data_IF_712874205937
#
_entry.id   IF_712874205937
#
_cell.length_a   1.000
_cell.length_b   1.000
_cell.length_c   1.000
_cell.angle_alpha   90.00
_cell.angle_beta   90.00
_cell.angle_gamma   90.00
#
_symmetry.space_group_name_H-M   'P 1'
#
loop_
_entity.id
_entity.type
_entity.pdbx_description
1 polymer ?
#
# COMPACT_ATOMS: atom_id res chain seq x y z
N UNK A 1 5.80 16.12 -9.68
CA UNK A 1 7.23 15.92 -10.09
C UNK A 1 7.20 15.59 -11.65
N UNK A 2 7.32 16.64 -12.31
CA UNK A 2 7.34 16.45 -13.58
C UNK A 2 8.69 16.55 -14.17
N UNK A 3 9.64 15.63 -14.95
CA UNK A 3 10.42 15.88 -15.81
C UNK A 3 11.73 14.94 -15.53
N UNK A 4 12.13 15.12 -13.76
CA UNK A 4 13.37 15.15 -13.48
C UNK A 4 13.67 13.68 -12.99
N UNK A 5 12.83 12.95 -12.68
CA UNK A 5 12.69 11.18 -12.31
C UNK A 5 11.94 10.36 -13.41
N UNK A 6 12.92 9.48 -13.63
CA UNK A 6 11.94 8.45 -14.31
C UNK A 6 12.39 7.59 -13.59
N UNK A 7 11.28 6.74 -14.20
CA UNK A 7 10.08 5.48 -13.57
C UNK A 7 10.99 4.69 -12.36
N UNK A 8 12.08 4.40 -12.69
CA UNK A 8 13.53 3.27 -11.77
C UNK A 8 13.84 3.94 -11.03
N UNK A 9 14.33 5.54 -10.98
CA UNK A 9 14.80 6.41 -10.04
C UNK A 9 13.61 6.64 -8.83
N UNK A 10 12.58 6.48 -8.99
CA UNK A 10 11.19 6.56 -8.05
C UNK A 10 10.96 5.35 -7.65
N UNK A 11 11.12 4.31 -8.35
CA UNK A 11 11.25 2.84 -7.34
C UNK A 11 12.40 2.44 -6.52
N UNK A 12 13.46 3.42 -6.76
CA UNK A 12 14.67 3.55 -5.93
C UNK A 12 14.64 3.76 -4.97
N UNK A 13 13.81 5.00 -5.07
CA UNK A 13 13.53 6.19 -3.70
C UNK A 13 12.16 5.62 -2.64
N UNK A 14 11.47 4.88 -3.61
CA UNK A 14 10.53 4.21 -2.91
C UNK A 14 10.70 3.24 -1.72
N UNK A 15 12.22 2.12 -2.41
CA UNK A 15 12.47 1.32 -1.45
C UNK A 15 13.50 1.61 -0.83
N UNK A 16 14.48 2.91 -0.61
CA UNK A 16 15.02 3.55 -0.07
C UNK A 16 13.86 4.20 1.25
N UNK A 17 13.28 4.95 0.97
CA UNK A 17 11.90 5.14 2.05
C UNK A 17 11.60 4.29 2.88
N UNK A 18 11.80 2.64 1.96
CA UNK A 18 10.89 1.22 3.19
C UNK A 18 11.87 0.79 4.02
N UNK A 19 13.81 1.20 3.58
CA UNK A 19 15.08 0.29 3.96
C UNK A 19 14.24 0.50 5.91
N UNK A 20 13.42 1.58 6.36
CA UNK A 20 13.86 1.32 7.59
C UNK A 20 12.59 0.49 8.23
N UNK A 21 11.75 0.53 7.41
CA UNK A 21 10.56 -1.21 7.87
C UNK A 21 10.92 -2.46 7.62
N UNK A 22 12.23 -2.43 6.19
CA UNK A 22 12.20 -3.90 5.85
C UNK A 22 13.64 -4.07 6.92
N UNK A 23 13.78 -3.12 7.35
CA UNK A 23 15.31 -3.44 7.97
C UNK A 23 15.12 -3.85 9.58
N UNK A 24 14.10 -3.75 9.93
CA UNK A 24 13.04 -3.73 11.31
C UNK A 24 12.71 -5.30 11.42
N UNK A 25 11.86 -5.37 10.54
CA UNK A 25 11.27 -6.52 10.20
C UNK A 25 12.01 -7.88 10.07
N UNK A 26 12.87 -7.23 9.32
CA UNK A 26 14.33 -8.47 9.03
C UNK A 26 15.10 -9.20 10.25
N UNK A 27 15.08 -8.04 11.31
CA UNK A 27 15.66 -7.87 12.22
C UNK A 27 14.86 -8.69 13.75
N UNK A 28 13.67 -8.56 13.60
CA UNK A 28 13.01 -9.31 14.71
C UNK A 28 12.39 -10.66 13.29
N UNK A 29 11.96 -10.88 12.87
CA UNK A 29 11.69 -11.94 11.81
C UNK A 29 12.32 -12.93 11.64
N UNK A 30 13.96 -12.56 11.89
CA UNK A 30 15.21 -13.05 11.72
C UNK A 30 15.05 -14.29 10.13
N UNK A 31 15.84 -15.33 10.20
CA UNK A 31 15.14 -16.02 9.52
C UNK A 31 14.45 -17.05 8.81
N UNK A 32 13.47 -16.38 9.20
CA UNK A 32 12.44 -17.14 8.60
C UNK A 32 11.52 -15.96 8.04
N UNK A 33 11.58 -14.39 8.31
CA UNK A 33 11.15 -13.59 7.41
C UNK A 33 11.92 -13.23 6.10
N UNK A 34 13.52 -13.34 6.51
CA UNK A 34 14.31 -13.32 5.12
C UNK A 34 14.11 -14.93 4.38
N UNK A 35 13.58 -15.88 4.90
CA UNK A 35 13.33 -16.55 3.70
C UNK A 35 11.69 -16.43 3.05
N UNK A 36 11.05 -15.85 4.00
CA UNK A 36 9.68 -15.56 3.43
C UNK A 36 9.69 -14.33 2.06
N UNK A 37 10.60 -13.40 2.52
CA UNK A 37 10.90 -12.43 1.39
C UNK A 37 11.25 -12.83 0.44
N UNK A 38 12.51 -13.72 0.31
CA UNK A 38 12.92 -14.18 -0.55
C UNK A 38 12.51 -15.25 -1.76
N UNK A 39 11.36 -15.99 -0.44
CA UNK A 39 10.32 -16.77 -2.03
C UNK A 39 9.26 -15.72 -2.51
N UNK A 40 8.80 -14.95 -1.98
CA UNK A 40 7.76 -13.66 -2.63
C UNK A 40 8.80 -13.15 -3.71
N UNK A 41 9.71 -12.90 -3.81
CA UNK A 41 10.43 -12.36 -4.24
C UNK A 41 10.80 -13.06 -5.75
N UNK A 42 11.07 -14.41 -5.35
CA UNK A 42 11.58 -15.43 -6.54
C UNK A 42 10.34 -15.59 -7.68
N UNK A 43 8.86 -16.10 -6.33
CA UNK A 43 7.70 -16.05 -7.65
C UNK A 43 7.45 -14.62 -8.33
N UNK A 44 7.44 -13.16 -7.53
CA UNK A 44 7.40 -12.15 -8.69
C UNK A 44 7.97 -11.97 -9.38
N UNK A 45 9.39 -12.35 -9.23
CA UNK A 45 10.61 -12.04 -9.92
C UNK A 45 10.46 -13.11 -11.33
N UNK A 46 10.32 -14.51 -11.03
CA UNK A 46 9.88 -15.48 -12.32
C UNK A 46 8.37 -14.53 -13.38
N UNK A 47 7.57 -14.20 -12.40
CA UNK A 47 6.67 -13.53 -13.47
C UNK A 47 6.99 -12.29 -14.30
N UNK A 48 8.10 -11.62 -13.56
CA UNK A 48 8.66 -10.36 -14.31
C UNK A 48 9.62 -11.12 -15.65
N UNK A 49 10.48 -12.00 -15.18
CA UNK A 49 11.19 -12.48 -16.76
C UNK A 49 10.46 -12.97 -17.72
N UNK A 50 9.03 -13.86 -17.01
CA UNK A 50 8.41 -14.14 -18.23
C UNK A 50 7.69 -13.14 -19.00
N UNK A 51 7.34 -12.13 -18.39
CA UNK A 51 6.47 -11.33 -19.48
C UNK A 51 7.52 -10.20 -20.03
N UNK A 52 8.79 -10.08 -19.78
CA UNK A 52 10.42 -9.46 -20.16
C UNK A 52 10.55 -10.29 -21.08
N UNK A 53 10.34 -11.81 -21.27
CA UNK A 53 10.35 -12.39 -22.40
C UNK A 53 9.14 -12.73 -23.57
N UNK A 54 8.01 -12.44 -22.98
CA UNK A 54 6.61 -12.16 -23.90
C UNK A 54 6.83 -11.02 -24.46
N UNK A 55 6.96 -10.02 -23.95
CA UNK A 55 6.32 -8.58 -24.16
C UNK A 55 7.45 -7.30 -24.00
N UNK A 56 8.90 -7.90 -23.77
CA UNK A 56 9.53 -6.97 -23.76
C UNK A 56 9.47 -6.00 -22.63
N UNK A 57 8.81 -5.89 -21.54
CA UNK A 57 8.54 -5.03 -20.55
C UNK A 57 10.15 -5.05 -19.78
N UNK A 58 10.45 -4.03 -19.52
CA UNK A 58 11.85 -3.90 -18.79
C UNK A 58 11.61 -4.47 -16.88
N UNK A 59 12.14 -5.18 -16.34
CA UNK A 59 11.55 -5.18 -15.23
C UNK A 59 12.15 -3.74 -13.91
N UNK A 60 11.17 -3.75 -12.93
CA UNK A 60 11.28 -2.81 -12.23
C UNK A 60 11.47 -3.24 -11.05
N UNK A 61 12.39 -2.11 -10.09
CA UNK A 61 12.70 -2.59 -9.10
C UNK A 61 11.49 -2.28 -8.31
N UNK A 62 10.16 -1.55 -8.27
CA UNK A 62 9.15 -1.53 -7.83
C UNK A 62 8.32 -2.93 -7.48
N UNK A 63 8.57 -3.78 -8.12
CA UNK A 63 8.46 -5.22 -7.38
C UNK A 63 8.61 -5.86 -6.41
N UNK A 64 9.63 -5.36 -5.79
CA UNK A 64 10.82 -5.43 -4.73
C UNK A 64 10.11 -4.87 -3.42
N UNK A 65 9.65 -3.79 -3.61
CA UNK A 65 8.39 -2.76 -2.43
C UNK A 65 7.01 -3.63 -2.39
N UNK A 66 6.68 -4.23 -3.73
CA UNK A 66 5.54 -4.95 -3.21
C UNK A 66 5.18 -6.55 -2.39
N UNK A 67 7.04 -6.95 -3.29
CA UNK A 67 7.02 -8.19 -2.37
C UNK A 67 7.80 -7.93 -0.82
N UNK A 68 7.83 -7.01 -0.17
CA UNK A 68 8.21 -6.52 1.03
C UNK A 68 6.94 -6.17 1.23
N UNK A 69 5.93 -5.97 0.81
CA UNK A 69 4.75 -5.50 1.50
C UNK A 69 4.08 -6.88 2.05
N UNK A 70 3.39 -7.50 0.79
CA UNK A 70 3.34 -8.87 0.69
C UNK A 70 3.81 -9.90 1.89
N UNK A 71 5.20 -9.96 1.97
CA UNK A 71 6.32 -10.67 3.00
C UNK A 71 5.52 -10.52 4.77
N UNK A 72 5.88 -8.98 4.55
CA UNK A 72 5.42 -8.56 6.21
C UNK A 72 3.73 -8.75 6.47
N UNK A 73 2.56 -8.49 5.81
CA UNK A 73 1.43 -8.59 5.56
C UNK A 73 0.61 -9.95 5.16
N UNK A 74 0.89 -10.54 4.46
CA UNK A 74 0.40 -12.00 4.58
C UNK A 74 -0.29 -12.46 5.31
N UNK A 75 -1.87 -12.96 5.51
CA UNK A 75 -2.07 -13.90 6.42
C UNK A 75 -0.84 -15.37 6.38
N UNK A 76 -1.21 -16.06 7.54
CA UNK A 76 -0.15 -17.26 7.28
C UNK A 76 -0.82 -18.53 6.85
N UNK A 77 -0.83 -18.52 5.58
CA UNK A 77 -1.22 -19.99 4.41
C UNK A 77 -0.07 -20.44 3.85
N UNK A 78 -0.41 -21.75 3.73
CA UNK A 78 0.63 -23.02 3.52
C UNK A 78 1.01 -22.49 2.01
N UNK A 79 2.33 -22.41 1.42
CA UNK A 79 3.07 -22.24 0.38
C UNK A 79 2.31 -22.22 -0.96
N UNK A 80 1.56 -22.82 -1.02
CA UNK A 80 0.96 -23.23 -2.58
C UNK A 80 0.12 -22.52 -2.44
N UNK A 81 -0.81 -21.63 -1.55
CA UNK A 81 -1.44 -20.29 -1.54
C UNK A 81 -0.84 -19.41 -1.11
N UNK A 82 -0.32 -18.95 -0.96
CA UNK A 82 0.92 -17.79 -1.29
C UNK A 82 1.47 -17.68 -2.51
N UNK A 83 1.96 -18.75 -3.25
CA UNK A 83 2.38 -18.74 -4.46
C UNK A 83 1.45 -17.94 -5.55
N UNK A 84 0.04 -18.85 -5.68
CA UNK A 84 -1.13 -18.81 -6.09
C UNK A 84 -1.28 -17.12 -5.90
N UNK A 85 -1.41 -16.81 -4.57
CA UNK A 85 -1.92 -15.24 -4.31
C UNK A 85 -0.49 -14.34 -4.54
N UNK A 86 0.86 -14.26 -4.87
CA UNK A 86 1.37 -13.66 -4.99
C UNK A 86 1.63 -13.60 -6.58
N UNK A 87 1.29 -14.64 -7.49
CA UNK A 87 1.49 -14.89 -8.96
C UNK A 87 -0.19 -13.95 -9.22
N UNK A 88 -1.46 -14.36 -8.87
CA UNK A 88 -2.27 -13.38 -9.02
C UNK A 88 -1.72 -12.19 -8.64
N UNK A 89 -1.68 -11.71 -7.47
CA UNK A 89 -1.45 -10.01 -7.63
C UNK A 89 -0.38 -9.67 -8.84
N UNK A 90 0.74 -9.83 -8.31
CA UNK A 90 1.69 -9.73 -9.49
C UNK A 90 1.09 -9.66 -11.02
N UNK A 91 0.31 -10.85 -11.95
CA UNK A 91 0.47 -11.10 -12.89
C UNK A 91 -1.08 -10.20 -12.89
N UNK A 92 -2.21 -9.81 -12.36
CA UNK A 92 -3.31 -8.87 -12.26
C UNK A 92 -3.57 -7.98 -12.43
N UNK A 93 -2.59 -7.32 -11.24
CA UNK A 93 -2.43 -6.26 -11.05
C UNK A 93 -1.58 -5.37 -11.96
N UNK A 94 -0.22 -6.14 -12.12
CA UNK A 94 0.66 -5.00 -12.67
C UNK A 94 1.02 -5.06 -13.91
N UNK A 95 1.52 -6.88 -14.16
CA UNK A 95 1.89 -7.17 -15.41
C UNK A 95 1.04 -7.08 -16.74
N UNK A 96 -0.44 -7.56 -16.49
CA UNK A 96 -1.59 -7.37 -17.47
C UNK A 96 -1.32 -6.54 -18.21
N UNK A 97 -1.50 -5.23 -17.01
CA UNK A 97 -1.64 -3.46 -17.20
C UNK A 97 -0.10 -3.02 -17.94
N UNK A 98 0.92 -3.77 -18.19
CA UNK A 98 2.61 -3.31 -18.50
C UNK A 98 3.52 -2.71 -17.86
N UNK A 99 3.16 -3.42 -16.61
CA UNK A 99 4.05 -3.21 -15.73
C UNK A 99 3.98 -1.63 -14.41
N UNK A 100 4.70 -1.60 -13.06
CA UNK A 100 4.89 -0.46 -12.73
C UNK A 100 4.68 0.39 -13.17
N UNK A 101 3.55 1.23 -12.70
CA UNK A 101 3.84 2.64 -13.05
C UNK A 101 2.28 3.01 -13.88
N UNK A 102 1.36 1.81 -14.45
CA UNK A 102 0.64 1.27 -14.86
C UNK A 102 -0.81 0.75 -14.79
N UNK A 103 -0.30 0.32 -12.96
CA UNK A 103 -0.98 -0.59 -12.64
C UNK A 103 -2.32 0.42 -11.74
N UNK A 104 -3.10 -0.52 -11.84
CA UNK A 104 -4.76 0.77 -11.43
C UNK A 104 -4.36 0.33 -9.77
N UNK A 105 -4.24 -0.78 -9.30
CA UNK A 105 -4.26 -1.07 -7.70
C UNK A 105 -2.36 -1.81 -7.24
N UNK A 106 -2.14 -1.06 -6.48
CA UNK A 106 -1.15 -2.04 -5.85
C UNK A 106 -0.65 -3.45 -5.95
N UNK A 107 0.02 -4.06 -6.11
CA UNK A 107 0.38 -5.64 -6.65
C UNK A 107 0.11 -5.95 -5.03
N UNK A 108 0.59 -5.72 -4.16
CA UNK A 108 0.38 -6.64 -2.78
C UNK A 108 -0.78 -6.03 -2.55
N UNK A 109 -1.41 -4.93 -2.34
CA UNK A 109 -2.75 -4.65 -2.29
C UNK A 109 -3.82 -5.92 -2.61
N UNK A 110 -3.78 -6.31 -4.27
CA UNK A 110 -4.20 -7.03 -4.54
C UNK A 110 -3.92 -8.72 -3.97
N UNK A 111 -2.59 -9.12 -3.54
CA UNK A 111 -1.86 -10.36 -3.10
C UNK A 111 -2.80 -10.98 -2.03
N UNK A 112 -2.79 -9.43 -1.12
CA UNK A 112 -3.16 -9.52 0.36
C UNK A 112 -5.03 -9.88 0.26
N UNK A 113 -5.73 -8.90 -0.26
CA UNK A 113 -7.07 -9.24 -0.88
C UNK A 113 -7.78 -11.05 -1.54
N UNK A 114 -6.34 -11.22 -2.32
CA UNK A 114 -7.07 -12.65 -2.60
C UNK A 114 -6.73 -13.46 -1.56
N UNK A 115 -5.24 -13.53 -0.85
CA UNK A 115 -5.05 -14.48 0.21
C UNK A 115 -6.13 -14.42 1.43
N UNK A 116 -6.51 -12.73 1.74
CA UNK A 116 -7.84 -12.54 3.12
C UNK A 116 -8.82 -13.20 2.73
N UNK A 117 -9.46 -12.97 1.09
CA UNK A 117 -10.97 -13.24 1.21
C UNK A 117 -10.99 -14.59 0.58
N UNK A 118 -9.68 -15.71 -0.10
CA UNK A 118 -9.25 -17.00 -0.47
C UNK A 118 -9.45 -18.25 0.79
N UNK A 119 -8.32 -17.11 1.54
CA UNK A 119 -8.41 -18.33 3.19
C UNK A 119 -8.50 -17.32 4.02
N UNK A 120 -10.28 -17.32 4.57
CA UNK A 120 -10.60 -16.56 5.96
C UNK A 120 -10.31 -16.70 7.22
N UNK A 121 -9.75 -18.49 7.03
CA UNK A 121 -9.59 -18.94 8.72
C UNK A 121 -7.90 -18.26 9.02
N UNK A 122 -7.07 -18.15 7.54
CA UNK A 122 -5.76 -18.02 7.92
C UNK A 122 -5.47 -16.71 8.55
N UNK A 123 -4.74 -16.69 10.08
CA UNK A 123 -4.34 -15.77 10.70
C UNK A 123 -3.39 -14.77 10.22
N UNK A 124 -4.12 -13.76 10.60
CA UNK A 124 -2.82 -12.44 9.84
C UNK A 124 -1.70 -12.32 10.84
N UNK A 125 -0.40 -11.69 10.40
CA UNK A 125 0.30 -11.28 11.05
C UNK A 125 0.32 -10.50 12.72
N UNK A 126 0.87 -10.66 13.55
CA UNK A 126 1.02 -9.98 14.69
C UNK A 126 2.29 -8.87 14.80
N UNK A 127 2.31 -7.83 14.34
CA UNK A 127 3.29 -7.05 13.96
C UNK A 127 4.35 -6.39 15.14
N UNK A 128 5.36 -6.67 15.80
CA UNK A 128 6.01 -6.01 16.76
C UNK A 128 6.20 -4.78 16.85
N UNK A 129 5.67 -3.84 17.75
CA UNK A 129 5.67 -2.50 18.02
C UNK A 129 6.66 -1.48 17.13
N UNK A 130 8.09 -2.13 17.18
CA UNK A 130 9.36 -1.39 16.99
C UNK A 130 9.03 -1.74 14.82
N UNK A 131 8.32 -2.85 14.41
CA UNK A 131 8.30 -3.09 13.25
C UNK A 131 7.36 -1.56 12.62
N UNK A 132 6.12 -1.87 13.57
CA UNK A 132 5.37 -0.28 13.20
C UNK A 132 5.72 0.79 13.35
N UNK A 133 6.79 1.24 14.21
CA UNK A 133 6.63 2.50 13.95
C UNK A 133 8.05 2.48 13.34
N UNK A 134 8.56 1.64 12.65
CA UNK A 134 9.30 1.96 11.52
C UNK A 134 8.72 2.76 10.65
N UNK A 135 7.07 2.60 10.41
CA UNK A 135 6.58 3.58 9.35
C UNK A 135 6.93 5.04 9.33
N UNK A 136 7.23 5.30 10.58
CA UNK A 136 7.30 7.00 10.51
C UNK A 136 8.57 7.38 9.86
N UNK A 137 9.72 6.70 10.10
CA UNK A 137 10.76 7.35 9.31
C UNK A 137 10.80 7.01 7.91
N UNK A 138 9.93 6.17 7.60
CA UNK A 138 10.00 5.18 6.56
C UNK A 138 8.67 6.20 6.00
N UNK A 139 7.84 6.84 6.26
CA UNK A 139 6.44 8.04 5.81
C UNK A 139 7.68 9.54 5.32
N UNK A 140 8.53 9.81 6.56
CA UNK A 140 9.37 10.79 6.49
C UNK A 140 10.05 10.81 4.95
N UNK A 141 11.20 9.57 5.10
CA UNK A 141 12.15 9.33 3.93
C UNK A 141 11.56 9.32 2.47
N UNK A 142 10.11 8.94 3.08
CA UNK A 142 9.32 8.95 1.40
C UNK A 142 8.82 10.19 0.77
N UNK A 143 8.31 11.00 1.71
CA UNK A 143 7.82 12.62 2.16
C UNK A 143 8.51 13.56 1.30
N UNK A 144 9.93 13.58 1.79
CA UNK A 144 11.30 14.38 1.59
C UNK A 144 11.12 14.77 0.14
N UNK A 145 11.48 14.04 -0.50
CA UNK A 145 11.75 13.69 -1.72
C UNK A 145 10.38 13.83 -2.67
N UNK A 146 8.77 13.12 -2.02
CA UNK A 146 7.83 13.33 -2.86
C UNK A 146 7.77 12.01 -3.25
N UNK A 147 8.15 11.11 -3.34
CA UNK A 147 7.83 9.82 -4.26
C UNK A 147 6.60 9.42 -3.27
N UNK A 148 6.18 9.57 -2.02
CA UNK A 148 4.90 9.34 -1.13
C UNK A 148 4.02 10.31 -1.18
N UNK A 149 2.95 10.37 -1.47
CA UNK A 149 2.06 12.20 -1.09
C UNK A 149 2.24 12.27 -0.03
N UNK A 150 3.07 13.20 0.64
CA UNK A 150 2.60 13.90 1.77
C UNK A 150 1.55 14.42 2.32
N UNK A 151 0.47 14.69 1.16
CA UNK A 151 -0.75 15.36 1.15
C UNK A 151 -1.89 14.01 2.15
N UNK A 152 -1.60 12.92 1.34
CA UNK A 152 -2.42 11.62 1.68
C UNK A 152 -2.00 11.62 2.96
N UNK A 153 -0.24 10.97 3.35
CA UNK A 153 -0.14 10.95 4.93
C UNK A 153 -0.89 11.80 5.49
N UNK A 154 -0.66 13.15 5.49
CA UNK A 154 -1.53 14.38 6.22
C UNK A 154 -2.89 14.18 6.53
N UNK A 155 -3.65 13.57 5.34
CA UNK A 155 -4.72 13.35 5.24
C UNK A 155 -5.66 11.42 6.39
N UNK A 156 -4.43 11.32 5.95
CA UNK A 156 -4.72 9.52 7.36
C UNK A 156 -4.48 10.08 8.51
N UNK A 157 -3.27 11.23 8.57
CA UNK A 157 -3.10 11.35 10.18
C UNK A 157 -3.99 11.97 10.98
N UNK A 158 -4.69 13.06 9.91
CA UNK A 158 -5.91 13.80 10.10
C UNK A 158 -7.21 13.01 10.58
N UNK A 159 -7.50 12.50 9.09
CA UNK A 159 -8.22 11.02 9.60
C UNK A 159 -8.16 10.39 11.15
N UNK A 160 -7.23 9.62 11.54
CA UNK A 160 -6.71 8.91 12.53
C UNK A 160 -7.24 9.81 13.52
N UNK A 161 -6.02 10.84 13.80
CA UNK A 161 -6.75 11.85 15.00
C UNK A 161 -8.71 12.31 14.98
N UNK A 162 -8.62 12.49 14.29
CA UNK A 162 -10.39 12.93 14.06
C UNK A 162 -11.14 11.56 14.99
N UNK A 163 -10.73 10.66 14.07
CA UNK A 163 -11.31 9.46 14.57
C UNK A 163 -11.44 8.78 16.15
N UNK A 164 -10.17 9.45 16.84
CA UNK A 164 -9.60 8.87 18.31
C UNK A 164 -10.20 9.88 19.02
N UNK A 165 -10.05 11.50 18.47
CA UNK A 165 -11.30 12.26 19.17
C UNK A 165 -12.49 11.96 19.40
N UNK A 166 -13.30 11.36 18.57
CA UNK A 166 -14.70 10.61 18.63
C UNK A 166 -15.07 9.48 19.48
N UNK A 167 -13.54 9.05 19.82
CA UNK A 167 -13.54 7.66 20.88
C UNK A 167 -14.03 6.71 20.18
N UNK A 168 -13.30 6.73 18.81
CA UNK A 168 -13.72 5.43 18.11
C UNK A 168 -11.92 4.56 18.38
N UNK A 169 -12.46 3.09 18.69
CA UNK A 169 -11.53 2.42 19.06
C UNK A 169 -10.60 2.09 17.43
N UNK A 170 -9.67 3.05 17.76
CA UNK A 170 -8.88 3.00 16.39
C UNK A 170 -7.16 2.91 17.25
N UNK A 171 -6.99 3.32 18.48
CA UNK A 171 -5.91 3.14 19.13
C UNK A 171 -5.14 1.69 19.28
N UNK A 172 -5.60 0.51 19.19
CA UNK A 172 -5.28 -0.59 19.15
C UNK A 172 -4.74 -0.96 17.62
N UNK A 173 -5.24 -0.18 16.41
CA UNK A 173 -5.03 -0.33 15.11
C UNK A 173 -3.74 0.18 14.37
N UNK A 174 -3.75 1.46 15.13
CA UNK A 174 -2.47 2.92 14.53
C UNK A 174 -1.34 2.13 14.41
N UNK A 175 -0.63 1.20 14.50
CA UNK A 175 0.75 0.29 14.55
C UNK A 175 0.57 -0.24 13.18
N UNK A 176 -0.45 -1.04 13.13
CA UNK A 176 -0.70 -1.64 11.94
C UNK A 176 -1.11 -0.66 10.69
N UNK A 177 -2.00 0.16 10.90
CA UNK A 177 -2.67 1.27 10.23
C UNK A 177 -1.78 1.78 9.47
N UNK A 178 -0.74 2.43 10.57
CA UNK A 178 -0.03 3.35 10.05
C UNK A 178 1.27 2.63 9.10
N UNK A 179 1.43 0.88 9.57
CA UNK A 179 2.44 0.56 8.54
C UNK A 179 1.58 0.13 7.11
N UNK A 180 0.74 -0.71 7.15
CA UNK A 180 -0.06 -0.57 5.78
C UNK A 180 -0.25 0.52 5.29
N UNK A 181 -0.72 1.91 5.60
CA UNK A 181 -0.11 3.00 4.62
C UNK A 181 0.80 3.38 4.30
N UNK A 182 2.04 3.35 4.99
CA UNK A 182 3.12 3.58 3.94
C UNK A 182 3.79 2.30 3.23
N UNK A 183 3.46 0.89 3.22
CA UNK A 183 3.35 0.28 2.52
C UNK A 183 2.69 -0.02 1.66
N UNK A 184 0.93 0.28 1.39
CA UNK A 184 0.28 -0.03 0.07
C UNK A 184 -0.72 1.27 -0.36
N UNK A 185 -0.95 2.69 0.75
CA UNK A 185 -1.98 3.16 0.22
C UNK A 185 -0.93 4.66 -0.44
N UNK A 186 0.47 4.48 0.65
CA UNK A 186 1.16 5.67 -0.08
C UNK A 186 1.69 5.74 -1.43
N UNK A 187 1.81 4.30 -1.98
CA UNK A 187 2.16 3.95 -3.37
C UNK A 187 1.94 5.40 -4.27
N UNK A 188 2.98 5.98 -5.49
CA UNK A 188 2.92 6.87 -6.12
C UNK A 188 1.97 6.78 -6.97
N UNK A 189 1.71 5.20 -7.55
CA UNK A 189 1.12 5.04 -9.02
C UNK A 189 -0.42 4.85 -7.92
N UNK A 190 -0.83 4.59 -7.37
CA UNK A 190 -2.16 3.72 -7.07
C UNK A 190 -3.01 4.38 -6.18
N UNK A 191 -2.25 5.44 -5.55
CA UNK A 191 -2.89 6.42 -4.94
C UNK A 191 -3.72 7.79 -5.58
N UNK A 192 -4.57 8.54 -5.12
CA UNK A 192 -4.95 9.58 -5.87
C UNK A 192 -4.08 11.09 -6.31
N UNK A 193 -3.83 11.47 -7.44
CA UNK A 193 -2.46 12.17 -7.74
C UNK A 193 -3.29 13.81 -7.85
N UNK A 194 -4.42 14.35 -7.90
CA UNK A 194 -4.77 15.93 -7.48
C UNK A 194 -4.72 16.09 -6.09
N UNK A 195 -4.13 17.78 -5.63
CA UNK A 195 -3.83 17.50 -4.27
C UNK A 195 -5.04 17.70 -3.69
N UNK A 196 -6.30 17.59 -4.20
CA UNK A 196 -7.05 17.46 -3.26
C UNK A 196 -7.86 16.21 -2.85
N UNK A 197 -7.61 14.96 -4.16
CA UNK A 197 -7.49 13.94 -4.09
C UNK A 197 -6.69 12.99 -3.08
N UNK A 198 -5.47 13.57 -2.84
CA UNK A 198 -4.61 12.77 -2.02
C UNK A 198 -5.14 13.23 -0.55
N UNK A 199 -5.60 14.46 -0.12
CA UNK A 199 -6.11 14.35 1.05
C UNK A 199 -7.21 13.81 1.93
N UNK A 200 -8.36 13.68 0.52
CA UNK A 200 -9.47 12.97 0.65
C UNK A 200 -9.31 11.32 0.49
N UNK A 201 -8.19 10.85 -0.03
CA UNK A 201 -7.74 9.49 -0.23
C UNK A 201 -7.01 8.94 1.38
N UNK A 202 -6.66 9.74 2.34
CA UNK A 202 -5.47 9.71 3.64
C UNK A 202 -6.56 9.52 3.56
N UNK A 203 -7.68 10.68 3.78
CA UNK A 203 -8.25 10.62 4.76
C UNK A 203 -9.88 9.67 5.05
N UNK A 204 -10.34 9.16 3.67
CA UNK A 204 -10.97 7.80 3.45
C UNK A 204 -10.23 6.76 3.75
N UNK A 205 -8.77 6.68 3.67
CA UNK A 205 -8.40 5.46 4.35
C UNK A 205 -8.60 5.44 6.16
N UNK A 206 -8.12 6.71 6.82
CA UNK A 206 -8.38 6.38 8.18
C UNK A 206 -9.54 6.26 8.46
N UNK A 207 -10.83 6.76 7.97
CA UNK A 207 -11.91 6.53 8.04
C UNK A 207 -12.68 5.17 8.21
N UNK A 208 -11.85 4.57 7.05
CA UNK A 208 -12.49 3.00 6.88
C UNK A 208 -11.66 1.65 7.95
N UNK A 209 -10.58 2.67 8.28
CA UNK A 209 -10.22 1.78 9.60
C UNK A 209 -10.65 1.98 10.61
N UNK A 210 -11.02 3.38 10.73
CA UNK A 210 -12.50 3.49 12.23
C UNK A 210 -13.33 2.54 12.00
N UNK A 211 -13.84 2.40 10.76
CA UNK A 211 -15.40 1.83 10.39
C UNK A 211 -15.24 0.62 10.54
N UNK A 212 -14.20 0.26 10.10
CA UNK A 212 -13.93 -1.57 10.41
C UNK A 212 -13.42 -1.77 11.59
N UNK A 213 -12.70 -1.02 12.50
CA UNK A 213 -12.49 -1.22 13.76
C UNK A 213 -13.86 -1.46 14.63
N UNK A 214 -14.89 -0.74 14.52
CA UNK A 214 -16.19 -1.22 15.05
C UNK A 214 -17.30 -2.21 14.63
N UNK A 215 -16.69 -2.40 13.48
CA UNK A 215 -17.89 -3.37 12.19
C UNK A 215 -17.51 -5.21 12.87
N UNK A 216 -15.99 -4.70 12.81
CA UNK A 216 -15.07 -6.16 13.24
C UNK A 216 -14.35 -5.98 14.26
N UNK A 217 -15.27 -6.22 15.49
CA UNK A 217 -14.60 -5.74 16.62
C UNK A 217 -13.61 -6.91 17.07
N UNK A 218 -13.43 -8.03 16.58
CA UNK A 218 -12.66 -9.06 16.41
C UNK A 218 -11.53 -9.20 15.34
N UNK A 219 -11.65 -8.17 14.25
CA UNK A 219 -10.72 -8.49 13.26
C UNK A 219 -9.00 -8.08 13.65
N UNK A 220 -8.20 -8.45 13.56
CA UNK A 220 -6.80 -8.93 13.37
C UNK A 220 -6.39 -7.35 13.04
N UNK A 221 -5.56 -6.40 13.80
CA UNK A 221 -5.14 -5.19 12.92
C UNK A 221 -4.66 -4.75 11.38
N UNK A 222 -4.03 -5.80 10.89
CA UNK A 222 -3.26 -5.84 9.71
C UNK A 222 -4.31 -6.04 8.86
N UNK A 223 -5.37 -7.37 9.08
CA UNK A 223 -7.04 -7.24 8.32
C UNK A 223 -7.31 -6.30 8.16
N UNK A 224 -7.73 -5.61 9.06
CA UNK A 224 -8.19 -4.26 9.11
C UNK A 224 -8.20 -3.31 8.18
N UNK A 225 -6.78 -2.99 8.51
CA UNK A 225 -6.09 -1.89 7.95
C UNK A 225 -5.58 -2.17 6.25
N UNK A 226 -5.37 -3.56 5.85
CA UNK A 226 -5.40 -4.10 4.36
C UNK A 226 -6.59 -3.89 3.65
N UNK A 227 -7.80 -4.22 4.16
CA UNK A 227 -8.90 -3.94 4.12
C UNK A 227 -10.04 -2.83 3.55
N UNK A 228 -9.34 -1.40 4.11
CA UNK A 228 -9.34 -0.41 4.54
C UNK A 228 -8.22 -0.09 3.13
N UNK A 229 -7.34 0.05 3.53
CA UNK A 229 -6.27 -0.13 2.15
C UNK A 229 -6.43 -0.63 0.62
N UNK A 230 -7.37 -1.53 0.59
CA UNK A 230 -7.88 -1.71 -0.56
C UNK A 230 -9.41 -0.92 -0.96
N UNK A 231 -10.01 -0.70 -0.18
CA UNK A 231 -10.94 0.42 -0.36
C UNK A 231 -10.59 1.67 -0.76
N UNK A 232 -9.65 2.08 -0.21
CA UNK A 232 -9.25 3.74 -0.02
C UNK A 232 -8.67 3.51 -2.10
N UNK A 233 -7.94 2.88 -2.39
CA UNK A 233 -6.84 2.58 -3.60
C UNK A 233 -8.17 2.31 -4.58
N UNK A 234 -9.23 1.69 -4.39
CA UNK A 234 -10.17 2.11 -5.43
C UNK A 234 -10.57 2.87 -5.54
N UNK A 235 -10.83 3.55 -4.38
CA UNK A 235 -11.76 5.22 -5.06
C UNK A 235 -10.75 5.94 -5.44
N UNK A 236 -9.46 6.10 -4.82
CA UNK A 236 -8.50 6.82 -5.57
C UNK A 236 -9.17 7.53 -6.99
N UNK A 237 -9.29 6.66 -7.91
CA UNK A 237 -9.48 7.43 -8.78
C UNK A 237 -10.84 8.14 -9.27
N UNK A 238 -11.80 8.13 -8.18
CA UNK A 238 -13.36 8.51 -8.09
C UNK A 238 -12.88 9.87 -6.73
N UNK A 239 -12.03 9.93 -6.50
CA UNK A 239 -11.76 11.31 -5.47
C UNK A 239 -10.75 12.40 -6.35
N UNK A 240 -10.22 11.38 -7.26
CA UNK A 240 -9.66 12.94 -8.48
C UNK A 240 -10.45 13.27 -9.28
N UNK A 241 -11.89 12.40 -9.82
CA UNK A 241 -13.15 13.24 -10.52
C UNK A 241 -13.43 14.40 -10.46
N UNK A 242 -13.61 13.91 -8.29
CA UNK A 242 -14.61 14.81 -7.37
C UNK A 242 -13.90 16.04 -7.65
N UNK A 243 -12.13 15.72 -7.15
CA UNK A 243 -11.49 16.88 -7.02
C UNK A 243 -11.48 17.90 -8.15
N UNK A 244 -11.54 17.41 -9.67
CA UNK A 244 -11.38 17.90 -10.66
C UNK A 244 -12.68 18.72 -11.13
N UNK A 245 -13.94 17.90 -10.81
CA UNK A 245 -14.89 18.42 -11.12
C UNK A 245 -15.31 19.81 -10.12
N UNK A 246 -14.78 19.54 -9.20
CA UNK A 246 -15.25 20.77 -8.17
C UNK A 246 -14.23 22.03 -8.60
N UNK A 247 -13.06 21.84 -8.96
CA UNK A 247 -12.06 22.89 -9.65
C UNK A 247 -12.58 23.29 -10.31
N UNK A 248 -13.16 22.98 -11.60
CA UNK A 248 -13.87 23.15 -12.82
C UNK A 248 -15.13 23.79 -12.47
N UNK A 249 -16.08 23.95 -11.73
CA UNK A 249 -16.82 24.31 -11.19
C UNK A 249 -16.82 25.78 -10.23
N UNK A 250 -16.01 25.53 -9.47
CA UNK A 250 -15.31 26.86 -8.94
C UNK A 250 -14.90 28.02 -9.79
N UNK A 251 -14.05 27.60 -10.92
CA UNK A 251 -13.17 28.13 -12.33
C UNK A 251 -14.42 28.65 -12.65
N UNK A 252 -15.68 27.91 -13.53
CA UNK A 252 -16.81 28.72 -14.25
C UNK A 252 -17.61 29.69 -13.09
N UNK A 253 -17.57 29.72 -12.06
CA UNK A 253 -18.33 30.78 -11.07
C UNK A 253 -16.97 31.89 -11.04
N UNK A 254 -15.90 31.99 -11.81
CA UNK A 254 -15.28 33.26 -11.39
C UNK A 254 -15.24 33.89 -12.59
N UNK A 255 -15.66 32.93 -13.93
CA UNK A 255 -14.96 33.83 -15.00
C UNK A 255 -16.56 33.58 -15.96
N UNK A 256 -17.72 33.15 -15.23
CA UNK A 256 -18.90 33.47 -16.08
C UNK A 256 -19.51 34.55 -15.31
#
# INVERSE_FOLDING_TARGET
>A
MRGLWDRETVAMLLLAALMPVALAWLWYGGVPAAALLAAVLVVSGLWHVVFMLMRAQPPSLAGAASALAVAMLAPDVGPVALILGVSFGTVMAELVFGGWGRNLLHPATITLAFLGFGFSAAAWPDLPLPVAWAAIPAAMLGAVPGVMPARLLAGAALGGLTAWALGLPVVPLLPAAGLVLVLLVADPVSSAATRAGAWMNGALYAGLVALFAQLWGQGAPVQIAVSAALLASLAAPLLDEIAIATWLARRRRRHG
#
